data_IF_415979937328
#
_entry.id   IF_415979937328
#
_cell.length_a   1.000
_cell.length_b   1.000
_cell.length_c   1.000
_cell.angle_alpha   90.00
_cell.angle_beta   90.00
_cell.angle_gamma   90.00
#
_symmetry.space_group_name_H-M   'P 1'
#
loop_
_entity.id
_entity.type
_entity.pdbx_description
1 polymer ?
#
# COMPACT_ATOMS: atom_id res chain seq x y z
N UNK A 1 -49.45 -10.07 31.67
CA UNK A 1 -48.78 -11.65 31.78
C UNK A 1 -47.79 -11.22 30.20
N UNK A 2 -46.79 -10.34 30.35
CA UNK A 2 -45.45 -11.05 29.88
C UNK A 2 -45.70 -12.25 28.74
N UNK A 3 -44.58 -11.69 27.52
CA UNK A 3 -43.51 -12.34 26.71
C UNK A 3 -44.53 -13.32 25.20
N UNK A 4 -43.75 -12.97 24.27
CA UNK A 4 -42.84 -14.18 23.81
C UNK A 4 -42.89 -13.84 22.36
N UNK A 5 -41.62 -13.79 21.44
CA UNK A 5 -41.48 -13.99 20.24
C UNK A 5 -41.36 -12.90 19.19
N UNK A 6 -40.30 -12.33 19.00
CA UNK A 6 -39.13 -12.35 18.35
C UNK A 6 -38.63 -12.99 17.21
N UNK A 7 -38.94 -12.23 15.97
CA UNK A 7 -38.37 -12.75 15.26
C UNK A 7 -38.31 -11.71 13.90
N UNK A 8 -36.84 -11.85 14.08
CA UNK A 8 -36.45 -10.93 12.96
C UNK A 8 -36.51 -9.10 12.81
N UNK A 9 -35.87 -8.62 13.95
CA UNK A 9 -35.24 -7.45 13.54
C UNK A 9 -33.93 -7.63 13.32
N UNK A 10 -33.61 -7.27 11.76
CA UNK A 10 -32.33 -7.52 11.17
C UNK A 10 -33.15 -6.88 9.35
N UNK A 11 -33.04 -5.44 10.13
CA UNK A 11 -33.07 -4.66 8.94
C UNK A 11 -31.34 -4.40 8.67
N UNK A 12 -30.92 -5.33 8.41
CA UNK A 12 -28.71 -4.98 8.15
C UNK A 12 -29.23 -3.64 7.45
N UNK A 13 -28.71 -2.27 8.05
CA UNK A 13 -28.72 -1.26 7.28
C UNK A 13 -27.38 -1.27 6.72
N UNK A 14 -27.55 -1.78 4.89
CA UNK A 14 -26.58 -1.90 3.99
C UNK A 14 -25.87 -0.38 3.63
N UNK A 15 -25.80 0.30 4.43
CA UNK A 15 -25.23 1.71 4.23
C UNK A 15 -24.50 2.22 5.06
N UNK A 16 -23.34 1.47 6.10
CA UNK A 16 -23.24 1.49 7.31
C UNK A 16 -21.52 1.11 7.38
N UNK A 17 -20.62 1.09 5.89
CA UNK A 17 -19.26 0.90 5.93
C UNK A 17 -19.17 2.70 4.73
N UNK A 18 -18.96 3.53 5.24
CA UNK A 18 -17.88 4.61 4.15
C UNK A 18 -17.19 3.35 3.48
N UNK A 19 -17.20 3.70 2.05
CA UNK A 19 -16.29 3.70 0.81
C UNK A 19 -14.54 3.73 1.43
N UNK A 20 -14.44 3.24 2.95
CA UNK A 20 -13.01 3.37 2.74
C UNK A 20 -12.36 1.99 3.33
N UNK A 21 -12.49 1.71 1.92
CA UNK A 21 -11.66 -0.29 1.65
C UNK A 21 -10.77 0.06 0.45
N UNK A 22 -10.60 0.98 -0.16
CA UNK A 22 -9.79 1.00 -1.86
C UNK A 22 -8.75 1.06 -1.53
N UNK A 23 -7.96 1.53 -0.40
CA UNK A 23 -6.64 1.86 -0.38
C UNK A 23 -6.00 0.98 0.75
N UNK A 24 -4.71 0.00 0.22
CA UNK A 24 -4.06 -0.72 0.86
C UNK A 24 -2.44 -0.50 1.01
N UNK A 25 -1.79 -1.14 1.92
CA UNK A 25 -0.67 -0.77 2.12
C UNK A 25 0.10 -2.52 2.54
N UNK A 26 0.09 -3.51 1.94
CA UNK A 26 0.65 -4.14 2.11
C UNK A 26 2.50 -5.05 2.17
N UNK A 27 2.71 -5.66 3.48
CA UNK A 27 3.17 -6.21 3.83
C UNK A 27 3.51 -7.58 3.40
N UNK A 28 4.37 -7.98 2.23
CA UNK A 28 5.11 -9.32 1.65
C UNK A 28 6.43 -9.35 2.14
N UNK A 29 6.95 -8.56 3.04
CA UNK A 29 8.57 -9.20 3.71
C UNK A 29 8.79 -10.29 4.36
N UNK A 30 9.81 -11.03 4.19
CA UNK A 30 10.10 -11.68 5.13
C UNK A 30 11.51 -12.43 6.22
N UNK A 31 11.78 -11.63 5.81
CA UNK A 31 13.83 -11.22 6.81
C UNK A 31 13.19 -10.41 7.79
N UNK A 32 14.13 -10.30 8.72
CA UNK A 32 14.41 -9.01 9.53
C UNK A 32 14.50 -7.73 8.99
N UNK A 33 15.25 -7.81 8.06
CA UNK A 33 16.06 -6.37 7.47
C UNK A 33 15.11 -6.11 6.17
N UNK A 34 14.31 -7.13 5.79
CA UNK A 34 12.93 -6.68 5.43
C UNK A 34 11.70 -5.54 5.72
N UNK A 35 11.27 -6.26 7.21
CA UNK A 35 10.37 -5.98 8.23
C UNK A 35 10.87 -4.69 8.18
N UNK A 36 12.15 -4.12 8.82
CA UNK A 36 12.71 -3.03 8.99
C UNK A 36 12.77 -2.02 8.19
N UNK A 37 12.29 -1.87 6.73
CA UNK A 37 12.79 -1.65 5.36
C UNK A 37 10.80 -1.39 5.47
N UNK A 38 10.31 -2.12 5.37
CA UNK A 38 8.60 -1.84 5.47
C UNK A 38 8.40 -1.42 6.46
N UNK A 39 8.49 -1.32 7.84
CA UNK A 39 8.63 -0.23 9.00
C UNK A 39 9.23 1.03 9.04
N UNK A 40 9.97 1.11 8.19
CA UNK A 40 10.37 2.38 7.99
C UNK A 40 9.96 3.40 6.64
N UNK A 41 9.52 2.84 5.61
CA UNK A 41 8.61 2.93 4.78
C UNK A 41 7.47 3.47 4.86
N UNK A 42 6.40 2.53 5.93
CA UNK A 42 4.92 2.60 5.91
C UNK A 42 5.39 4.06 7.13
N UNK A 43 6.29 4.12 7.96
CA UNK A 43 6.48 5.24 8.99
C UNK A 43 6.15 6.62 8.19
N UNK A 44 6.88 6.44 7.15
CA UNK A 44 7.52 7.67 6.38
C UNK A 44 6.05 8.10 5.17
N UNK A 45 4.90 6.80 5.02
CA UNK A 45 4.29 7.04 3.56
C UNK A 45 3.13 8.16 4.06
N UNK A 46 2.53 8.76 3.52
CA UNK A 46 1.37 9.24 3.32
C UNK A 46 0.55 9.27 1.89
N UNK A 47 -0.62 8.51 1.89
CA UNK A 47 -0.95 8.05 0.70
C UNK A 47 -1.69 9.66 0.08
N UNK A 48 -1.29 10.15 -1.18
CA UNK A 48 -1.86 11.41 -1.82
C UNK A 48 -3.33 11.46 -1.92
N UNK A 49 -3.95 12.89 -1.25
CA UNK A 49 -5.67 13.12 -1.46
C UNK A 49 -6.53 12.28 -2.66
N UNK A 50 -7.10 11.26 -2.55
CA UNK A 50 -7.96 10.27 -3.92
C UNK A 50 -7.02 9.51 -4.58
N UNK A 51 -6.18 9.08 -3.72
CA UNK A 51 -5.79 7.75 -4.32
C UNK A 51 -6.24 6.60 -4.29
N UNK A 52 -6.73 5.86 -5.36
CA UNK A 52 -7.41 4.73 -4.82
C UNK A 52 -6.77 3.43 -5.24
N UNK A 53 -5.00 3.17 -4.97
CA UNK A 53 -3.98 2.44 -5.75
C UNK A 53 -3.91 2.08 -4.37
N UNK A 54 -3.57 0.36 -4.44
CA UNK A 54 -3.03 -0.47 -3.61
C UNK A 54 -0.96 -0.63 -3.73
N UNK A 55 -0.14 -0.52 -2.75
CA UNK A 55 1.01 -0.84 -2.93
C UNK A 55 1.21 -2.10 -2.09
N UNK A 56 2.06 -2.40 -2.52
CA UNK A 56 2.69 -3.84 -1.94
C UNK A 56 4.12 -3.65 -1.80
N UNK A 57 4.77 -3.94 -0.75
CA UNK A 57 6.32 -4.01 -0.28
C UNK A 57 6.64 -5.23 -0.42
N UNK A 58 7.29 -5.87 -1.09
CA UNK A 58 7.45 -7.53 -1.79
C UNK A 58 8.77 -7.66 -1.38
N UNK A 59 9.12 -8.81 -0.58
CA UNK A 59 10.72 -9.46 -0.43
C UNK A 59 10.92 -10.29 -1.47
N UNK A 60 12.13 -10.48 -2.00
CA UNK A 60 12.50 -11.73 -2.26
C UNK A 60 14.18 -12.13 -1.85
N UNK A 61 14.30 -12.90 -1.36
CA UNK A 61 15.37 -13.38 -0.71
C UNK A 61 16.31 -14.26 -1.57
N UNK A 62 17.53 -14.02 -1.96
CA UNK A 62 18.39 -14.96 -2.68
C UNK A 62 19.94 -14.89 -1.91
N UNK A 63 19.92 -16.18 -1.46
CA UNK A 63 21.13 -16.80 -0.81
C UNK A 63 22.77 -15.87 -1.04
N UNK A 64 22.85 -15.72 -2.68
CA UNK A 64 24.19 -15.25 -3.27
C UNK A 64 23.69 -13.91 -3.41
N UNK A 65 22.43 -12.75 -3.53
CA UNK A 65 22.54 -11.53 -4.01
C UNK A 65 21.90 -11.15 -2.50
N UNK A 66 21.38 -11.45 -1.40
CA UNK A 66 20.97 -10.88 -0.49
C UNK A 66 19.30 -10.34 -0.14
N UNK A 67 18.97 -9.46 0.39
CA UNK A 67 17.66 -9.27 0.37
C UNK A 67 17.60 -8.41 -0.30
N UNK A 68 16.12 -8.31 -1.51
CA UNK A 68 15.77 -7.55 -2.30
C UNK A 68 14.11 -7.41 -2.08
N UNK A 69 14.30 -5.75 -2.17
CA UNK A 69 12.87 -5.54 -1.87
C UNK A 69 12.36 -4.88 -3.28
N UNK A 70 10.99 -4.96 -3.66
CA UNK A 70 10.19 -4.19 -4.78
C UNK A 70 9.10 -3.59 -4.54
N UNK A 71 8.71 -2.44 -5.06
CA UNK A 71 7.55 -1.92 -4.26
C UNK A 71 6.52 -2.09 -5.70
N UNK A 72 5.52 -2.43 -5.72
CA UNK A 72 4.48 -2.30 -6.54
C UNK A 72 3.33 -1.51 -6.18
N UNK A 73 2.53 -0.82 -7.24
CA UNK A 73 1.26 -0.14 -6.69
C UNK A 73 0.56 -0.94 -8.03
N UNK A 74 -0.75 -1.73 -7.36
CA UNK A 74 -1.51 -2.57 -7.40
C UNK A 74 -0.18 -3.55 -8.29
N UNK A 75 -0.29 -3.74 -9.62
CA UNK A 75 0.46 -4.96 -10.45
C UNK A 75 1.67 -4.23 -11.07
N UNK A 76 1.80 -3.39 -10.98
CA UNK A 76 2.97 -2.40 -11.50
C UNK A 76 4.07 -1.89 -10.56
N UNK A 77 5.51 -2.67 -10.98
CA UNK A 77 6.73 -2.39 -10.04
C UNK A 77 7.40 -1.18 -10.23
N UNK A 78 7.18 -0.22 -9.39
CA UNK A 78 7.35 0.87 -9.24
C UNK A 78 8.96 1.32 -8.68
N UNK A 79 9.37 0.52 -7.64
CA UNK A 79 10.94 0.64 -7.11
C UNK A 79 10.99 -1.07 -6.84
N UNK A 80 12.64 -0.57 -6.86
CA UNK A 80 13.36 -2.17 -6.69
C UNK A 80 14.91 -1.71 -6.36
N UNK A 81 15.31 -2.43 -5.02
CA UNK A 81 16.49 -2.13 -4.69
C UNK A 81 16.98 -3.09 -3.56
N UNK A 82 18.62 -3.20 -3.56
CA UNK A 82 19.44 -4.51 -2.32
C UNK A 82 19.12 -3.68 -1.27
N UNK A 83 19.04 -4.55 -0.28
CA UNK A 83 19.21 -4.06 1.20
C UNK A 83 20.63 -4.81 1.18
N UNK A 84 21.60 -4.23 2.30
CA UNK A 84 22.56 -4.62 2.70
C UNK A 84 23.10 -4.25 4.38
N UNK A 85 23.38 -6.00 5.06
CA UNK A 85 23.25 -5.37 6.45
C UNK A 85 23.73 -4.62 6.91
N UNK A 86 24.79 -4.05 7.05
CA UNK A 86 26.05 -2.81 7.12
C UNK A 86 26.07 -1.61 6.34
N UNK A 87 24.78 -0.70 6.30
CA UNK A 87 24.99 0.80 5.55
C UNK A 87 23.73 1.05 6.22
N UNK A 88 24.46 2.61 6.85
CA UNK A 88 23.09 3.50 6.78
C UNK A 88 21.92 3.71 5.57
N UNK A 89 21.73 3.12 4.76
CA UNK A 89 21.36 3.21 3.53
C UNK A 89 20.16 2.21 3.79
N UNK A 90 19.58 2.18 4.82
CA UNK A 90 18.05 1.43 4.83
C UNK A 90 16.89 2.39 4.87
N UNK A 91 17.14 3.91 6.05
CA UNK A 91 16.35 4.83 5.51
C UNK A 91 16.98 5.68 4.22
N UNK A 92 17.76 5.88 3.82
CA UNK A 92 17.72 6.43 2.36
C UNK A 92 17.39 5.76 1.45
N UNK A 93 17.29 4.26 1.54
CA UNK A 93 16.57 3.42 0.38
C UNK A 93 14.81 3.85 0.81
N UNK A 94 14.60 4.01 1.72
CA UNK A 94 13.19 3.87 2.30
C UNK A 94 12.69 5.35 1.63
N UNK A 95 13.25 6.58 1.64
CA UNK A 95 13.47 8.04 1.15
C UNK A 95 12.99 7.75 -0.27
N UNK A 96 14.39 7.19 -0.27
CA UNK A 96 14.00 7.21 -2.54
C UNK A 96 13.08 6.17 -2.54
N UNK A 97 12.37 5.18 -2.21
CA UNK A 97 11.35 4.23 -2.46
C UNK A 97 9.89 5.66 -2.18
N UNK A 98 9.97 6.13 -1.46
CA UNK A 98 8.98 7.44 -1.04
C UNK A 98 8.67 8.34 -2.30
N UNK A 99 9.92 8.86 -2.53
CA UNK A 99 9.93 9.61 -3.67
C UNK A 99 9.35 8.93 -5.42
N UNK A 100 10.02 7.65 -5.71
CA UNK A 100 9.72 7.07 -6.83
C UNK A 100 8.18 6.96 -6.86
N UNK A 101 7.35 6.22 -5.28
CA UNK A 101 6.16 6.18 -5.57
C UNK A 101 5.12 7.19 -5.61
N UNK A 102 5.22 8.36 -4.91
CA UNK A 102 4.68 9.35 -4.96
C UNK A 102 4.80 10.25 -5.84
N UNK A 103 5.94 10.09 -6.82
CA UNK A 103 6.02 10.51 -8.23
C UNK A 103 4.63 9.77 -9.24
N UNK A 104 5.21 8.40 -8.79
CA UNK A 104 4.26 7.44 -9.97
C UNK A 104 2.51 7.72 -9.73
N UNK A 105 2.15 7.69 -8.59
CA UNK A 105 1.18 8.05 -8.09
C UNK A 105 0.08 9.70 -8.57
N UNK A 106 1.64 10.19 -8.39
CA UNK A 106 0.48 11.81 -9.23
C UNK A 106 0.41 11.78 -10.69
N UNK A 107 1.58 11.02 -11.17
CA UNK A 107 1.41 11.28 -12.59
C UNK A 107 -0.12 10.36 -12.79
N UNK A 108 -0.12 9.05 -12.72
CA UNK A 108 -1.33 8.45 -12.54
C UNK A 108 -2.86 8.98 -12.04
N UNK A 109 -2.80 9.91 -11.22
CA UNK A 109 -3.86 10.63 -10.93
C UNK A 109 -4.21 11.75 -11.80
N UNK A 110 -2.94 12.05 -12.76
CA UNK A 110 -2.84 13.02 -13.76
C UNK A 110 -3.71 12.35 -15.06
N UNK A 111 -3.02 11.39 -15.41
CA UNK A 111 -3.73 10.32 -16.24
C UNK A 111 -5.32 10.12 -16.43
N UNK A 112 -6.11 9.82 -15.15
CA UNK A 112 -6.99 9.34 -14.64
C UNK A 112 -8.07 10.71 -14.66
N UNK A 113 -7.90 11.90 -14.01
CA UNK A 113 -8.02 13.23 -14.40
C UNK A 113 -8.49 13.28 -15.95
N UNK A 114 -7.69 13.22 -16.66
CA UNK A 114 -7.56 13.46 -18.01
C UNK A 114 -8.48 12.84 -19.08
N UNK A 115 -8.58 11.71 -18.54
CA UNK A 115 -9.56 10.16 -19.27
C UNK A 115 -10.90 11.01 -18.66
N UNK A 116 -10.97 11.20 -17.38
CA UNK A 116 -12.49 11.44 -16.73
C UNK A 116 -13.79 12.32 -17.32
N UNK A 117 -12.64 13.46 -17.48
CA UNK A 117 -13.00 14.67 -18.25
C UNK A 117 -13.60 14.73 -19.90
N UNK A 118 -13.07 13.63 -20.33
CA UNK A 118 -13.11 13.02 -22.04
C UNK A 118 -14.61 12.60 -22.01
N UNK A 119 -15.50 11.80 -20.68
CA UNK A 119 -16.70 11.11 -20.79
C UNK A 119 -17.87 11.51 -20.21
N UNK A 120 -17.77 12.66 -20.42
CA UNK A 120 -19.03 13.62 -19.86
C UNK A 120 -18.97 14.84 -20.73
#
# INVERSE_FOLDING_TARGET
MKLLGFFLGIFVSLNCLPQELSRLLLDQTKTRLGREFYETFSSLWEFPPGSEFNITVSELTDPRTGTQIYIYVDDTLVYGTLLRPRGEELGEKAEEAIERVLRYLLLKQEEEKALGHTFL
#
